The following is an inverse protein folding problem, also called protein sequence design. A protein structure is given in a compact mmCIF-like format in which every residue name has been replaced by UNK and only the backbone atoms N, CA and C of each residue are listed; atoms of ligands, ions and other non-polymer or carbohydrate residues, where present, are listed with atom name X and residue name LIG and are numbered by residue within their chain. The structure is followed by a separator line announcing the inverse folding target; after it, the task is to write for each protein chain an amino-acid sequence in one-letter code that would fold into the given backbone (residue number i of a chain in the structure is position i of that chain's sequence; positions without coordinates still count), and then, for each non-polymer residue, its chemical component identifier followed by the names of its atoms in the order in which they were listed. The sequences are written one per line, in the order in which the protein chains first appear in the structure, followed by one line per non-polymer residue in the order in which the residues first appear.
data_IF_997345294778
#
_entry.id   IF_997345294778
#
_cell.length_a   1.000
_cell.length_b   1.000
_cell.length_c   1.000
_cell.angle_alpha   90.00
_cell.angle_beta   90.00
_cell.angle_gamma   90.00
#
_symmetry.space_group_name_H-M   'P 1'
#
loop_
_entity.id
_entity.type
_entity.pdbx_description
1 polymer ?
#
# COMPACT_ATOMS: atom_id res chain seq x y z
N UNK A 1 17.50 21.38 38.65
CA UNK A 1 16.98 19.63 38.61
C UNK A 1 15.61 19.44 38.33
N UNK A 2 14.65 19.72 39.25
CA UNK A 2 13.41 19.31 38.79
C UNK A 2 12.79 20.18 37.38
N UNK A 3 13.32 21.05 37.14
CA UNK A 3 12.55 21.68 35.88
C UNK A 3 13.18 20.94 34.95
N UNK A 4 14.93 20.47 34.66
CA UNK A 4 14.98 19.66 33.63
C UNK A 4 15.09 18.62 33.58
N UNK A 5 14.60 17.53 34.92
CA UNK A 5 13.70 16.77 34.53
C UNK A 5 12.53 16.70 33.45
N UNK A 6 11.86 17.78 33.91
CA UNK A 6 10.06 17.93 33.40
C UNK A 6 10.38 17.97 32.08
N UNK A 7 11.58 18.86 31.45
CA UNK A 7 11.67 19.17 30.06
C UNK A 7 12.50 17.96 29.13
N UNK A 8 12.97 16.84 29.91
CA UNK A 8 13.70 15.77 29.53
C UNK A 8 12.73 15.13 29.68
N UNK A 9 11.47 14.70 29.83
CA UNK A 9 10.53 13.97 29.89
C UNK A 9 9.25 14.30 28.90
N UNK A 10 9.28 15.59 28.69
CA UNK A 10 8.70 16.13 27.84
C UNK A 10 9.01 15.61 26.77
N UNK A 11 10.23 15.81 26.49
CA UNK A 11 11.09 15.46 24.75
C UNK A 11 11.12 14.36 24.39
N UNK A 12 11.31 13.58 25.27
CA UNK A 12 10.93 11.87 25.60
C UNK A 12 9.85 11.67 25.16
N UNK A 13 8.63 11.63 25.82
CA UNK A 13 7.39 11.69 25.58
C UNK A 13 7.18 12.35 23.94
N UNK A 14 7.87 13.22 23.73
CA UNK A 14 7.75 13.86 22.49
C UNK A 14 7.94 12.89 20.81
N UNK A 15 9.23 12.54 21.11
CA UNK A 15 9.98 11.30 20.56
C UNK A 15 9.32 10.38 20.39
N UNK A 16 8.29 9.58 21.45
CA UNK A 16 7.62 8.34 21.48
C UNK A 16 6.46 8.54 20.43
N UNK A 17 5.76 9.56 20.23
CA UNK A 17 4.44 9.78 19.62
C UNK A 17 4.78 9.99 18.23
N UNK A 18 6.13 10.64 17.96
CA UNK A 18 6.20 11.00 16.42
C UNK A 18 6.81 9.39 15.63
N UNK A 19 7.14 8.19 16.44
CA UNK A 19 7.06 7.06 15.67
C UNK A 19 6.01 5.88 15.57
N UNK A 20 4.77 6.36 16.46
CA UNK A 20 3.79 5.83 16.40
C UNK A 20 2.69 5.93 14.77
N UNK A 21 3.08 7.00 14.11
CA UNK A 21 2.43 7.64 12.99
C UNK A 21 3.76 6.70 11.64
N UNK A 22 4.45 6.21 11.76
CA UNK A 22 5.17 5.30 10.65
C UNK A 22 4.23 4.31 10.45
N UNK A 23 3.06 4.53 10.04
CA UNK A 23 2.40 3.47 9.50
C UNK A 23 2.89 2.73 8.24
N UNK A 24 3.28 1.78 7.99
CA UNK A 24 3.71 1.46 6.42
C UNK A 24 2.10 1.29 5.70
N UNK A 25 2.03 2.51 5.18
CA UNK A 25 0.81 2.45 4.42
C UNK A 25 0.64 1.14 3.45
N UNK A 26 -0.54 0.21 3.87
CA UNK A 26 -0.54 -1.10 3.67
C UNK A 26 -0.75 -1.36 1.87
N UNK A 27 0.02 -0.89 1.46
CA UNK A 27 0.33 -0.83 -0.05
C UNK A 27 1.05 -2.30 0.15
N UNK A 28 1.48 -3.15 0.92
CA UNK A 28 2.26 -4.45 0.55
C UNK A 28 1.93 -5.29 -0.36
N UNK A 29 0.46 -5.07 -0.97
CA UNK A 29 0.16 -5.85 -2.14
C UNK A 29 -0.58 -4.74 -3.20
N UNK A 30 -0.39 -3.57 -3.48
CA UNK A 30 -0.69 -2.83 -4.43
C UNK A 30 -0.55 -3.58 -5.84
N UNK A 31 0.77 -4.10 -6.59
CA UNK A 31 1.00 -4.49 -7.76
C UNK A 31 0.46 -6.20 -7.71
N UNK A 32 0.50 -6.90 -6.98
CA UNK A 32 -0.25 -8.29 -6.60
C UNK A 32 -1.42 -8.01 -6.49
N UNK A 33 -1.93 -7.40 -5.77
CA UNK A 33 -3.41 -7.31 -6.23
C UNK A 33 -4.16 -7.16 -7.83
N UNK A 34 -3.49 -6.97 -8.52
CA UNK A 34 -3.76 -5.95 -9.80
C UNK A 34 -3.16 -6.97 -10.59
N UNK A 35 -1.67 -7.40 -10.90
CA UNK A 35 -0.69 -8.50 -11.52
C UNK A 35 -1.12 -9.71 -11.42
N UNK A 36 -1.75 -10.40 -10.42
CA UNK A 36 -1.87 -11.39 -10.00
C UNK A 36 -3.86 -12.17 -9.90
N UNK A 37 -4.34 -10.85 -10.40
CA UNK A 37 -5.73 -11.08 -10.47
C UNK A 37 -6.44 -11.19 -12.22
N UNK A 38 -6.44 -12.91 -11.63
CA UNK A 38 -6.95 -13.40 -13.19
C UNK A 38 -7.76 -12.36 -13.80
N UNK A 39 -8.99 -12.08 -13.68
CA UNK A 39 -10.11 -11.27 -14.35
C UNK A 39 -10.15 -9.93 -14.34
N UNK A 40 -9.45 -9.32 -13.75
CA UNK A 40 -8.48 -7.46 -13.81
C UNK A 40 -7.67 -7.74 -14.87
N UNK A 41 -7.01 -9.07 -15.15
CA UNK A 41 -5.67 -8.88 -16.18
C UNK A 41 -6.42 -9.26 -17.64
N UNK A 42 -7.69 -10.06 -17.62
CA UNK A 42 -8.22 -10.35 -18.94
C UNK A 42 -8.88 -9.30 -19.52
N UNK A 43 -9.34 -8.57 -18.65
CA UNK A 43 -10.29 -7.12 -18.90
C UNK A 43 -9.08 -5.73 -19.75
N UNK A 44 -7.70 -6.46 -19.64
CA UNK A 44 -6.47 -5.25 -20.15
C UNK A 44 -6.27 -5.39 -21.38
N UNK A 45 -6.71 -6.65 -22.42
CA UNK A 45 -6.21 -7.23 -23.27
C UNK A 45 -8.07 -7.09 -23.86
N UNK A 46 -7.69 -6.03 -25.21
CA UNK A 46 -9.04 -6.36 -26.17
C UNK A 46 -9.06 -7.85 -26.63
N UNK A 47 -10.27 -8.61 -26.33
CA UNK A 47 -9.92 -10.05 -27.15
C UNK A 47 -9.87 -9.48 -28.77
N UNK A 48 -8.90 -10.62 -29.80
CA UNK A 48 -8.92 -10.11 -30.77
C UNK A 48 -10.55 -10.55 -31.54
N UNK A 49 -11.04 -9.57 -32.49
CA UNK A 49 -12.29 -9.60 -33.25
C UNK A 49 -12.05 -10.76 -34.27
N UNK A 50 -12.12 -11.68 -34.48
CA UNK A 50 -12.03 -12.86 -34.81
C UNK A 50 -13.23 -12.63 -36.20
N UNK A 51 -13.14 -11.72 -37.15
CA UNK A 51 -13.89 -11.64 -38.77
C UNK A 51 -13.75 -12.77 -39.49
N UNK A 52 -13.73 -14.04 -39.02
CA UNK A 52 -14.46 -15.05 -40.18
C UNK A 52 -15.26 -15.97 -39.36
N UNK A 53 -15.67 -16.78 -40.22
CA UNK A 53 -16.43 -17.71 -39.69
C UNK A 53 -15.68 -19.15 -39.81
N UNK A 54 -15.06 -19.17 -38.45
CA UNK A 54 -14.29 -20.07 -37.88
C UNK A 54 -14.99 -21.12 -37.71
N UNK A 55 -14.84 -22.14 -38.60
CA UNK A 55 -15.53 -23.36 -37.87
C UNK A 55 -14.57 -24.15 -36.89
N UNK A 56 -15.03 -23.62 -35.74
CA UNK A 56 -14.03 -24.69 -34.52
C UNK A 56 -15.26 -25.44 -33.80
#
# INVERSE_FOLDING_TARGET
MKTDHLLILSLVLFLLTSWAWASPANQANSCVSCHTNDKLMKTLVKPPVISGEGEG
#
